data_IF_390514544824
#
_entry.id   IF_390514544824
#
_cell.length_a   1.000
_cell.length_b   1.000
_cell.length_c   1.000
_cell.angle_alpha   90.00
_cell.angle_beta   90.00
_cell.angle_gamma   90.00
#
_symmetry.space_group_name_H-M   'P 1'
#
loop_
_entity.id
_entity.type
_entity.pdbx_description
1 polymer ?
#
# COMPACT_ATOMS: atom_id res chain seq x y z
N UNK A 1 4.33 -38.15 24.43
CA UNK A 1 3.24 -37.16 24.03
C UNK A 1 3.82 -35.73 24.12
N UNK A 2 3.97 -34.60 23.14
CA UNK A 2 4.54 -33.63 23.15
C UNK A 2 3.80 -32.60 24.18
N UNK A 3 4.44 -31.62 24.76
CA UNK A 3 3.30 -30.42 25.10
C UNK A 3 2.15 -29.74 23.62
N UNK A 4 0.94 -29.75 24.22
CA UNK A 4 0.26 -28.80 23.43
C UNK A 4 0.89 -27.43 23.28
N UNK A 5 1.21 -26.44 21.69
CA UNK A 5 1.33 -25.19 21.54
C UNK A 5 0.27 -24.79 22.16
N UNK A 6 0.29 -23.25 22.92
CA UNK A 6 -0.75 -22.46 22.94
C UNK A 6 -1.32 -21.94 21.61
N UNK A 7 -2.62 -21.95 21.62
CA UNK A 7 -3.15 -21.69 20.19
C UNK A 7 -4.24 -20.73 19.95
N UNK A 8 -4.58 -19.32 19.66
CA UNK A 8 -6.01 -19.20 19.76
C UNK A 8 -6.53 -19.36 18.65
N UNK A 9 -8.28 -19.49 18.84
CA UNK A 9 -8.92 -19.62 17.65
C UNK A 9 -9.27 -18.42 17.03
N UNK A 10 -9.16 -18.45 15.47
CA UNK A 10 -9.91 -17.17 14.52
C UNK A 10 -11.15 -17.46 14.14
N UNK A 11 -11.94 -16.61 13.49
CA UNK A 11 -12.91 -16.23 13.17
C UNK A 11 -13.06 -17.26 11.95
N UNK A 12 -12.40 -17.86 11.47
CA UNK A 12 -12.71 -18.67 10.21
C UNK A 12 -12.64 -20.31 10.89
N UNK A 13 -12.13 -20.77 11.80
CA UNK A 13 -11.83 -22.23 12.34
C UNK A 13 -10.63 -22.31 12.27
N UNK A 14 -9.94 -21.55 11.76
CA UNK A 14 -7.88 -21.95 12.35
C UNK A 14 -7.84 -21.82 13.39
N UNK A 15 -6.44 -21.26 13.71
CA UNK A 15 -5.62 -21.63 15.09
C UNK A 15 -4.16 -20.85 15.20
N UNK A 16 -4.17 -19.69 15.45
CA UNK A 16 -2.74 -18.95 15.60
C UNK A 16 -1.74 -19.03 16.52
N UNK A 17 -0.94 -19.35 16.56
CA UNK A 17 0.05 -19.96 17.44
C UNK A 17 1.18 -18.60 17.35
N UNK A 18 1.41 -18.63 18.31
CA UNK A 18 2.34 -17.22 19.09
C UNK A 18 3.68 -17.83 19.49
N UNK A 19 4.65 -17.78 19.03
CA UNK A 19 5.70 -18.21 19.36
C UNK A 19 6.70 -17.07 20.41
N UNK A 20 5.94 -16.54 20.91
CA UNK A 20 6.56 -15.01 22.06
C UNK A 20 7.30 -15.76 23.56
N UNK A 21 6.94 -17.04 23.88
CA UNK A 21 7.48 -17.69 24.64
C UNK A 21 8.74 -18.03 25.34
N UNK A 22 9.23 -18.64 25.86
CA UNK A 22 10.74 -19.27 26.19
C UNK A 22 11.08 -19.48 24.99
N UNK A 23 12.66 -19.72 24.97
CA UNK A 23 13.73 -20.44 23.77
C UNK A 23 13.47 -21.51 23.76
N UNK A 24 13.29 -22.09 22.83
CA UNK A 24 12.61 -23.82 22.41
C UNK A 24 13.75 -23.91 21.28
N UNK A 25 14.00 -25.55 21.84
CA UNK A 25 15.11 -26.06 20.89
C UNK A 25 14.11 -27.16 19.85
N UNK A 26 14.34 -26.88 18.42
CA UNK A 26 13.56 -27.95 17.08
C UNK A 26 13.51 -28.90 17.65
N UNK A 27 13.60 -29.95 18.03
CA UNK A 27 12.90 -31.29 18.84
C UNK A 27 11.75 -31.28 19.14
N UNK A 28 12.34 -30.23 20.46
CA UNK A 28 11.09 -29.71 21.64
C UNK A 28 9.95 -29.49 20.52
N UNK A 29 10.24 -28.57 19.80
CA UNK A 29 8.92 -27.80 18.85
C UNK A 29 8.36 -29.03 18.30
N UNK A 30 9.51 -30.28 17.16
CA UNK A 30 8.47 -30.79 16.21
C UNK A 30 7.65 -31.74 16.98
N UNK A 31 8.12 -31.94 18.72
CA UNK A 31 6.94 -33.22 19.10
C UNK A 31 5.81 -32.37 19.60
N UNK A 32 6.23 -31.29 19.71
CA UNK A 32 4.78 -30.42 20.57
C UNK A 32 3.81 -29.55 19.18
N UNK A 33 4.57 -29.92 18.31
CA UNK A 33 3.82 -29.25 16.83
C UNK A 33 2.71 -30.26 16.65
N UNK A 34 3.84 -31.69 16.13
CA UNK A 34 2.89 -32.57 15.57
C UNK A 34 1.78 -33.18 16.99
N UNK A 35 2.27 -33.34 18.21
CA UNK A 35 1.29 -33.44 18.94
C UNK A 35 -0.45 -32.29 18.92
N UNK A 36 0.07 -31.10 18.58
CA UNK A 36 -0.76 -29.97 18.47
C UNK A 36 -1.39 -30.20 17.37
N UNK A 37 -1.02 -30.42 16.10
CA UNK A 37 -1.43 -30.51 14.60
C UNK A 37 -2.40 -32.34 14.84
N UNK A 38 -2.45 -32.67 15.67
CA UNK A 38 -3.03 -34.04 15.68
C UNK A 38 -4.42 -33.60 16.62
N UNK A 39 -4.62 -32.81 17.96
CA UNK A 39 -5.24 -32.19 18.48
C UNK A 39 -6.48 -31.28 17.51
N UNK A 40 -5.61 -30.58 16.82
CA UNK A 40 -6.12 -29.77 16.21
C UNK A 40 -7.24 -29.92 15.12
N UNK A 41 -6.61 -31.28 14.36
CA UNK A 41 -7.28 -31.87 13.24
C UNK A 41 -8.52 -32.53 13.83
N UNK A 42 -8.33 -33.48 14.85
CA UNK A 42 -9.73 -34.08 15.57
C UNK A 42 -10.51 -32.91 15.96
N UNK A 43 -10.35 -31.69 16.52
CA UNK A 43 -11.56 -30.38 16.58
C UNK A 43 -11.48 -29.85 15.52
N UNK A 44 -11.76 -30.62 14.02
CA UNK A 44 -12.33 -29.75 13.04
C UNK A 44 -11.33 -28.49 12.53
N UNK A 45 -10.23 -28.48 13.09
CA UNK A 45 -9.78 -27.02 12.63
C UNK A 45 -8.98 -27.14 11.09
N UNK A 46 -9.27 -26.43 10.48
CA UNK A 46 -8.96 -25.52 8.90
C UNK A 46 -7.45 -25.21 9.18
N UNK A 47 -6.92 -24.24 8.71
CA UNK A 47 -5.97 -23.48 8.74
C UNK A 47 -5.12 -23.34 10.18
N UNK A 48 -3.59 -23.17 10.58
CA UNK A 48 -2.93 -23.31 11.22
C UNK A 48 -1.93 -22.19 10.95
N UNK A 49 -2.10 -21.11 11.75
CA UNK A 49 -1.11 -19.97 11.77
C UNK A 49 -0.04 -20.20 12.70
N UNK A 50 1.43 -20.02 12.05
CA UNK A 50 2.35 -20.36 13.22
C UNK A 50 3.22 -18.38 13.47
N UNK A 51 3.28 -17.49 13.65
CA UNK A 51 4.15 -16.35 14.26
C UNK A 51 5.13 -16.86 15.07
N UNK A 52 6.66 -16.76 14.17
CA UNK A 52 7.77 -16.80 14.56
C UNK A 52 8.30 -15.48 14.30
N UNK A 53 8.58 -15.01 15.87
CA UNK A 53 9.64 -13.82 16.07
C UNK A 53 10.90 -14.08 15.60
N UNK A 54 11.58 -12.83 14.75
CA UNK A 54 12.77 -13.32 14.27
C UNK A 54 14.24 -13.50 15.65
N UNK A 55 13.77 -13.60 16.93
CA UNK A 55 14.34 -14.77 17.60
C UNK A 55 14.29 -15.71 17.97
N UNK A 56 12.98 -16.56 17.18
CA UNK A 56 12.88 -18.43 17.17
C UNK A 56 13.33 -18.57 15.17
N UNK A 57 14.48 -17.74 14.52
CA UNK A 57 14.51 -18.32 13.23
C UNK A 57 14.70 -19.68 13.44
N UNK A 58 15.43 -20.06 14.63
CA UNK A 58 15.80 -21.58 14.50
C UNK A 58 14.46 -22.72 14.44
N UNK A 59 13.30 -22.24 14.51
CA UNK A 59 12.35 -23.09 14.39
C UNK A 59 11.72 -23.20 12.77
N UNK A 60 12.47 -22.25 11.96
CA UNK A 60 11.54 -22.01 10.79
C UNK A 60 11.97 -23.00 9.85
N UNK A 61 13.26 -23.89 9.79
CA UNK A 61 13.45 -25.49 8.95
C UNK A 61 12.44 -26.01 9.40
N UNK A 62 12.27 -26.35 10.83
CA UNK A 62 11.28 -27.49 11.83
C UNK A 62 10.41 -26.83 11.17
N UNK A 63 9.33 -26.13 11.32
CA UNK A 63 7.97 -25.81 10.91
C UNK A 63 7.86 -26.33 9.14
N UNK A 64 8.72 -25.64 8.26
CA UNK A 64 8.83 -25.97 6.76
C UNK A 64 8.83 -27.57 7.49
N UNK A 65 9.75 -28.26 7.57
CA UNK A 65 9.57 -29.79 7.28
C UNK A 65 8.74 -30.50 7.75
N UNK A 66 7.55 -29.70 8.66
CA UNK A 66 5.98 -30.13 9.14
C UNK A 66 4.79 -29.90 8.05
N UNK A 67 5.79 -29.67 7.02
CA UNK A 67 4.73 -29.22 5.84
C UNK A 67 4.07 -27.41 5.51
N UNK A 68 4.91 -26.76 6.68
CA UNK A 68 4.14 -25.50 6.75
C UNK A 68 4.86 -24.63 5.69
N UNK A 69 3.64 -23.44 4.96
CA UNK A 69 4.70 -22.55 4.43
C UNK A 69 4.57 -21.40 4.75
N UNK A 70 5.62 -20.29 3.38
CA UNK A 70 5.52 -18.95 4.11
C UNK A 70 4.34 -18.21 3.77
N UNK A 71 3.63 -17.06 4.32
CA UNK A 71 2.89 -16.55 3.94
C UNK A 71 3.07 -15.05 3.64
N UNK A 72 4.00 -14.44 4.66
CA UNK A 72 4.63 -13.08 5.01
C UNK A 72 5.54 -13.07 5.93
N UNK A 73 6.12 -12.06 5.61
CA UNK A 73 7.51 -11.54 7.11
C UNK A 73 7.16 -9.73 7.23
N UNK A 74 7.34 -9.84 8.64
CA UNK A 74 7.55 -8.45 8.94
C UNK A 74 8.94 -8.24 9.33
N UNK A 75 9.96 -7.16 9.89
CA UNK A 75 10.79 -7.17 10.45
C UNK A 75 11.58 -7.79 11.62
N UNK A 76 10.18 -7.95 12.21
CA UNK A 76 10.63 -8.64 13.73
C UNK A 76 9.59 -10.21 13.58
N UNK A 77 9.05 -10.74 12.80
CA UNK A 77 8.63 -12.26 13.05
C UNK A 77 8.44 -12.76 11.13
N UNK A 78 8.38 -14.17 11.40
CA UNK A 78 7.86 -14.92 9.98
C UNK A 78 6.66 -14.98 10.17
N UNK A 79 5.25 -15.26 9.40
CA UNK A 79 4.12 -15.94 9.70
C UNK A 79 4.01 -17.21 8.21
N UNK A 80 4.08 -18.13 9.38
CA UNK A 80 4.20 -19.63 8.38
C UNK A 80 2.87 -20.46 8.02
N UNK A 81 2.18 -20.41 7.29
CA UNK A 81 0.36 -21.38 7.69
C UNK A 81 0.83 -22.67 7.32
N UNK A 82 -0.38 -23.46 7.53
CA UNK A 82 -0.42 -24.95 7.03
C UNK A 82 -1.85 -25.08 7.23
N UNK A 83 -2.31 -26.26 6.45
CA UNK A 83 -3.90 -26.55 6.25
C UNK A 83 -4.12 -27.80 6.57
N UNK A 84 -4.62 -28.09 7.55
CA UNK A 84 -5.13 -29.63 8.12
C UNK A 84 -6.10 -30.48 7.51
N UNK A 85 -6.97 -29.91 6.29
CA UNK A 85 -7.74 -30.07 5.73
C UNK A 85 -7.33 -30.77 4.20
N UNK A 86 -8.65 -31.85 3.80
CA UNK A 86 -7.94 -32.30 2.74
C UNK A 86 -8.11 -31.77 0.97
N UNK A 87 -9.14 -30.57 1.56
CA UNK A 87 -9.55 -29.59 0.13
C UNK A 87 -8.68 -28.60 0.15
N UNK A 88 -8.79 -27.92 -1.38
CA UNK A 88 -7.65 -27.31 -1.23
C UNK A 88 -7.82 -25.70 -0.03
N UNK A 89 -6.48 -25.25 0.10
CA UNK A 89 -6.91 -24.17 1.33
C UNK A 89 -7.58 -22.69 0.81
N UNK A 90 -8.19 -22.09 1.51
CA UNK A 90 -9.19 -21.13 1.46
C UNK A 90 -8.43 -20.13 2.38
N UNK A 91 -7.02 -20.36 3.04
CA UNK A 91 -5.93 -18.60 3.70
C UNK A 91 -5.92 -17.66 2.47
N UNK A 92 -6.61 -16.60 3.14
CA UNK A 92 -6.45 -15.56 2.35
C UNK A 92 -4.73 -15.16 1.88
N UNK A 93 -4.66 -14.55 0.64
CA UNK A 93 -3.41 -14.71 0.18
C UNK A 93 -2.61 -13.36 0.71
N UNK A 94 -2.02 -13.57 1.07
CA UNK A 94 -0.44 -12.03 1.36
C UNK A 94 -0.66 -11.00 0.84
N UNK A 95 -0.52 -9.64 1.22
CA UNK A 95 -0.33 -8.16 0.43
C UNK A 95 0.12 -8.71 -0.98
N UNK A 96 -0.90 -8.45 -1.91
CA UNK A 96 -0.70 -8.92 -3.60
C UNK A 96 -0.32 -6.92 -4.14
N UNK A 97 -0.44 -6.26 -3.80
CA UNK A 97 -0.76 -5.07 -3.99
C UNK A 97 0.38 -4.02 -3.58
N UNK A 98 1.45 -3.49 -4.31
CA UNK A 98 1.91 -2.11 -3.29
C UNK A 98 0.97 -0.71 -3.97
N UNK A 99 0.92 0.48 -2.95
CA UNK A 99 0.21 1.42 -3.89
C UNK A 99 1.26 2.64 -3.94
N UNK A 100 0.97 3.62 -4.86
CA UNK A 100 1.66 4.72 -5.30
C UNK A 100 0.17 5.65 -5.55
N UNK A 101 1.30 7.07 -5.34
CA UNK A 101 0.45 8.17 -5.74
C UNK A 101 1.19 9.05 -6.82
N UNK A 102 0.74 9.94 -7.65
CA UNK A 102 1.06 11.15 -8.42
C UNK A 102 0.49 12.43 -7.59
N UNK A 103 0.80 13.49 -7.40
CA UNK A 103 0.26 14.63 -6.92
C UNK A 103 0.25 15.57 -7.91
N UNK A 104 -0.94 16.10 -8.25
CA UNK A 104 -1.17 17.06 -9.45
C UNK A 104 -1.30 18.32 -8.42
N UNK A 105 -0.95 18.95 -8.64
CA UNK A 105 -0.57 20.98 -8.15
C UNK A 105 -0.35 21.43 -9.51
N UNK A 106 -1.85 22.55 -8.75
CA UNK A 106 -1.56 23.62 -10.55
C UNK A 106 -1.98 24.92 -9.94
N UNK A 107 -1.29 26.15 -9.53
CA UNK A 107 -1.33 27.27 -9.01
C UNK A 107 -2.65 28.12 -10.42
N UNK A 108 -2.36 29.47 -9.84
CA UNK A 108 -3.27 29.97 -10.86
C UNK A 108 -2.54 30.62 -12.04
N UNK A 109 -0.96 30.38 -12.59
CA UNK A 109 -1.01 30.98 -13.35
C UNK A 109 -1.02 29.74 -14.75
N UNK A 110 -2.03 28.24 -14.08
CA UNK A 110 -1.49 27.38 -15.21
C UNK A 110 -0.22 26.67 -15.13
N UNK A 111 0.34 26.70 -13.81
CA UNK A 111 1.69 26.01 -13.81
C UNK A 111 1.64 24.97 -12.84
N UNK A 112 1.77 23.48 -13.16
CA UNK A 112 1.52 22.43 -12.53
C UNK A 112 3.22 22.33 -12.16
N UNK A 113 3.14 22.10 -10.60
CA UNK A 113 4.42 21.83 -9.70
C UNK A 113 4.95 20.19 -9.93
N UNK A 114 6.34 20.32 -10.65
CA UNK A 114 6.87 19.13 -11.01
C UNK A 114 8.49 19.06 -10.40
N UNK A 115 8.90 17.88 -10.63
CA UNK A 115 10.10 17.42 -9.89
C UNK A 115 11.04 16.79 -10.94
N UNK A 116 12.43 16.46 -11.04
CA UNK A 116 13.50 16.03 -11.75
C UNK A 116 14.13 14.89 -10.39
N UNK A 117 14.13 13.43 -10.34
CA UNK A 117 14.82 12.87 -9.73
C UNK A 117 15.92 13.08 -9.75
N UNK A 118 17.02 12.73 -8.29
CA UNK A 118 18.37 12.38 -8.68
C UNK A 118 18.69 11.13 -9.38
N UNK A 119 18.28 10.30 -8.50
CA UNK A 119 18.37 8.78 -8.82
C UNK A 119 17.07 7.98 -9.59
N UNK A 120 17.51 6.65 -9.35
CA UNK A 120 16.51 5.43 -9.79
C UNK A 120 16.74 5.75 -11.44
N UNK A 121 15.74 5.10 -12.28
CA UNK A 121 15.21 5.21 -13.20
C UNK A 121 15.13 6.78 -14.53
N UNK A 122 14.63 8.45 -13.27
CA UNK A 122 14.78 8.91 -14.15
C UNK A 122 16.05 10.10 -14.01
N UNK A 123 17.00 9.25 -12.87
CA UNK A 123 18.30 10.62 -12.63
C UNK A 123 18.90 10.66 -13.89
N UNK A 124 19.38 11.37 -13.78
CA UNK A 124 20.27 12.23 -15.37
C UNK A 124 19.33 12.52 -16.79
N UNK A 125 17.82 11.93 -15.90
CA UNK A 125 17.42 11.73 -17.91
C UNK A 125 16.81 13.93 -18.25
N UNK A 126 16.55 14.21 -17.09
CA UNK A 126 16.15 15.54 -17.32
C UNK A 126 14.59 15.75 -17.38
N UNK A 127 13.61 14.32 -17.27
CA UNK A 127 12.60 14.51 -17.28
C UNK A 127 11.76 14.92 -16.32
N UNK A 128 10.73 16.18 -16.35
CA UNK A 128 10.36 16.29 -15.41
C UNK A 128 8.70 15.26 -15.35
N UNK A 129 8.49 15.18 -14.01
CA UNK A 129 7.45 14.32 -14.17
C UNK A 129 6.41 15.09 -12.57
N UNK A 130 5.74 14.73 -12.46
CA UNK A 130 4.47 14.96 -11.32
C UNK A 130 5.58 14.76 -9.86
N UNK A 131 5.79 15.10 -8.30
CA UNK A 131 5.57 14.71 -7.54
C UNK A 131 5.09 13.10 -7.35
N UNK A 132 5.82 11.80 -6.58
CA UNK A 132 5.20 10.82 -6.71
C UNK A 132 5.96 9.92 -5.61
N UNK A 133 5.26 9.01 -4.67
CA UNK A 133 6.02 8.52 -3.69
C UNK A 133 5.04 7.20 -3.79
N UNK A 134 5.46 6.44 -2.32
CA UNK A 134 5.05 5.15 -1.75
C UNK A 134 3.73 5.70 -1.05
N UNK A 135 2.83 4.88 -0.92
CA UNK A 135 1.61 4.75 0.35
C UNK A 135 2.46 3.82 1.40
N UNK A 136 2.65 4.56 2.77
CA UNK A 136 2.99 3.39 3.81
C UNK A 136 2.25 2.67 4.17
N UNK A 137 2.22 1.63 5.49
CA UNK A 137 1.86 0.44 6.05
C UNK A 137 0.60 1.29 6.95
N UNK A 138 -0.35 1.42 6.80
CA UNK A 138 -1.78 2.16 7.54
C UNK A 138 -1.58 3.56 7.33
N UNK A 139 -1.23 3.84 6.17
CA UNK A 139 -0.97 5.45 5.07
C UNK A 139 -2.61 5.56 4.91
N UNK A 140 -3.01 6.81 4.81
CA UNK A 140 -4.63 6.99 4.16
C UNK A 140 -3.96 7.45 2.79
N UNK A 141 -4.60 7.60 1.47
CA UNK A 141 -3.92 7.50 0.05
C UNK A 141 -3.96 9.19 0.20
N UNK A 142 -4.64 9.71 0.63
CA UNK A 142 -4.80 11.10 0.58
C UNK A 142 -3.65 11.81 1.88
N UNK A 143 -3.34 10.87 2.60
CA UNK A 143 -2.47 11.96 3.29
C UNK A 143 -1.44 11.47 2.85
N UNK A 144 -0.67 10.18 2.17
CA UNK A 144 -0.01 9.64 1.59
C UNK A 144 1.00 10.97 0.60
N UNK A 145 -0.16 11.50 -0.38
CA UNK A 145 -0.24 12.38 -1.38
C UNK A 145 0.39 14.23 -0.98
N UNK A 146 0.22 14.06 0.18
CA UNK A 146 0.34 15.58 1.14
C UNK A 146 1.77 15.51 1.69
N UNK A 147 1.83 14.19 1.93
CA UNK A 147 3.19 13.69 2.77
C UNK A 147 4.18 14.23 1.60
N UNK A 148 4.28 13.41 0.25
CA UNK A 148 4.99 13.01 -0.60
C UNK A 148 5.52 14.38 -1.27
N UNK A 149 4.28 15.32 -1.16
CA UNK A 149 4.37 16.72 -2.04
C UNK A 149 5.58 17.49 -1.02
N UNK A 150 4.47 17.28 0.48
CA UNK A 150 5.83 18.27 1.62
C UNK A 150 6.91 17.95 1.58
N UNK A 151 7.40 16.39 1.70
CA UNK A 151 8.68 15.51 1.34
C UNK A 151 9.66 16.05 0.30
N UNK A 152 9.16 15.93 -0.58
CA UNK A 152 10.09 16.26 -2.44
C UNK A 152 10.16 17.79 -2.47
N UNK A 153 9.27 18.65 -2.15
CA UNK A 153 8.90 20.03 -2.30
C UNK A 153 9.07 20.93 -1.93
N UNK A 154 9.04 20.73 -0.34
CA UNK A 154 8.59 21.41 0.87
C UNK A 154 7.12 22.19 1.07
N UNK A 155 6.21 22.32 0.01
CA UNK A 155 4.92 23.15 -0.54
C UNK A 155 3.86 22.34 0.69
N UNK A 156 3.26 23.27 1.44
CA UNK A 156 2.34 23.00 1.77
C UNK A 156 1.01 22.80 0.88
N UNK A 157 0.28 21.88 1.08
CA UNK A 157 -0.85 21.60 0.41
C UNK A 157 -2.07 20.85 1.17
N UNK A 158 -2.96 20.73 0.23
CA UNK A 158 -4.05 20.00 0.94
C UNK A 158 -5.16 18.77 -0.02
N UNK A 159 -5.40 18.11 0.38
CA UNK A 159 -5.98 17.36 -0.63
C UNK A 159 -7.42 17.52 -0.91
N UNK A 160 -7.55 17.36 -2.44
CA UNK A 160 -8.67 17.48 -3.25
C UNK A 160 -9.97 16.32 -3.60
N UNK A 161 -9.37 15.38 -4.37
CA UNK A 161 -9.79 14.03 -4.99
C UNK A 161 -8.70 13.20 -5.64
N UNK A 162 -9.26 12.17 -5.97
CA UNK A 162 -8.43 10.86 -6.53
C UNK A 162 -9.28 11.17 -8.51
N UNK A 163 -8.30 11.62 -9.32
CA UNK A 163 -8.62 12.07 -10.52
C UNK A 163 -8.66 10.40 -11.24
N UNK A 164 -7.87 9.92 -11.19
CA UNK A 164 -7.73 8.52 -11.49
C UNK A 164 -6.78 7.35 -10.64
N UNK A 165 -7.00 6.43 -11.22
CA UNK A 165 -6.26 5.33 -10.76
C UNK A 165 -6.03 4.15 -11.91
N UNK A 166 -4.83 3.36 -11.54
CA UNK A 166 -4.01 2.57 -12.89
C UNK A 166 -3.66 1.35 -11.90
N UNK A 167 -3.81 -0.04 -12.41
CA UNK A 167 -3.05 -1.01 -12.30
C UNK A 167 -2.10 -1.54 -12.98
N UNK A 168 -1.09 -2.36 -12.69
CA UNK A 168 0.16 -2.95 -13.40
C UNK A 168 0.13 -4.50 -13.07
N UNK A 169 0.63 -5.17 -13.13
CA UNK A 169 0.80 -6.38 -12.94
C UNK A 169 2.02 -6.53 -12.62
N UNK A 170 2.77 -7.12 -11.91
CA UNK A 170 4.12 -7.97 -11.59
C UNK A 170 5.43 -7.07 -12.04
N UNK A 171 5.43 -5.81 -11.18
CA UNK A 171 6.06 -4.74 -11.48
C UNK A 171 7.19 -4.97 -10.39
N UNK A 172 6.57 -5.39 -9.40
CA UNK A 172 7.70 -5.19 -8.31
C UNK A 172 7.57 -6.66 -7.66
N UNK A 173 8.68 -7.46 -7.77
CA UNK A 173 8.60 -9.16 -7.06
C UNK A 173 7.56 -9.95 -7.29
N UNK A 174 6.92 -9.82 -8.57
CA UNK A 174 5.79 -10.42 -8.62
C UNK A 174 4.63 -9.59 -8.42
N UNK A 175 4.80 -9.10 -7.59
CA UNK A 175 3.32 -7.87 -7.02
C UNK A 175 2.55 -7.01 -8.30
N UNK A 176 1.51 -6.50 -7.85
CA UNK A 176 1.24 -5.52 -8.81
C UNK A 176 1.14 -4.27 -7.81
N UNK A 177 0.94 -2.95 -8.93
CA UNK A 177 1.31 -1.83 -8.49
C UNK A 177 -0.21 -1.01 -8.61
N UNK A 178 -0.70 -0.15 -8.13
CA UNK A 178 -1.98 0.69 -8.26
C UNK A 178 -1.05 2.38 -8.08
N UNK A 179 -1.24 2.92 -8.85
CA UNK A 179 -1.11 4.10 -8.73
C UNK A 179 -1.97 4.73 -8.62
N UNK A 180 -2.21 5.88 -8.17
CA UNK A 180 -3.70 6.97 -7.89
C UNK A 180 -2.95 8.93 -8.16
N UNK A 181 -4.00 9.07 -9.66
CA UNK A 181 -3.39 10.68 -10.01
C UNK A 181 -4.53 11.08 -8.55
N UNK A 182 -3.59 11.72 -7.51
CA UNK A 182 -4.10 12.63 -6.80
C UNK A 182 -4.34 14.19 -7.41
N UNK A 183 -5.61 15.14 -7.29
CA UNK A 183 -5.53 16.24 -7.32
C UNK A 183 -5.27 17.14 -6.02
N UNK A 184 -4.20 17.92 -5.82
CA UNK A 184 -4.04 18.72 -4.59
C UNK A 184 -4.27 20.31 -4.71
N UNK A 185 -4.61 20.98 -3.74
CA UNK A 185 -4.24 22.64 -4.07
C UNK A 185 -3.11 22.91 -3.51
N UNK A 186 -2.10 23.74 -3.74
CA UNK A 186 -1.22 24.31 -2.91
C UNK A 186 -2.01 25.50 -2.17
N UNK A 187 -1.10 25.63 -0.49
CA UNK A 187 -0.73 26.31 0.31
C UNK A 187 -0.09 27.15 0.38
N UNK A 188 0.72 26.86 -0.26
CA UNK A 188 2.70 27.37 -0.82
C UNK A 188 2.77 27.69 -2.07
N UNK A 189 3.82 28.15 -1.99
CA UNK A 189 4.45 28.62 -2.94
C UNK A 189 6.01 28.82 -3.62
N UNK A 190 6.53 28.92 -2.19
CA UNK A 190 7.86 28.65 -1.96
C UNK A 190 8.42 27.50 -2.33
N UNK A 191 8.93 26.95 -3.16
CA UNK A 191 9.94 25.28 -3.12
C UNK A 191 11.28 25.41 -2.43
N UNK A 192 11.32 24.34 -1.35
CA UNK A 192 12.45 24.06 -1.04
C UNK A 192 12.53 22.60 -0.95
N UNK A 193 13.24 21.99 -2.44
CA UNK A 193 13.62 20.56 -2.50
C UNK A 193 14.38 19.68 -1.21
N UNK A 194 13.82 18.72 -1.37
CA UNK A 194 14.88 17.53 -1.27
C UNK A 194 16.12 17.19 -1.28
N UNK A 195 17.02 17.69 -0.60
CA UNK A 195 18.76 17.57 -1.13
C UNK A 195 18.92 15.86 -1.69
N UNK A 196 18.21 15.12 -1.11
CA UNK A 196 18.50 13.79 -1.23
C UNK A 196 18.43 13.14 -2.45
N UNK A 197 17.17 13.40 -2.99
CA UNK A 197 16.35 12.58 -3.96
C UNK A 197 15.27 13.29 -4.92
N UNK A 198 15.82 14.71 -5.23
CA UNK A 198 15.27 15.93 -5.45
C UNK A 198 16.46 16.64 -6.54
N UNK A 199 16.68 16.38 -7.50
CA UNK A 199 17.58 17.11 -8.59
C UNK A 199 17.71 18.96 -8.31
N UNK A 200 16.04 19.03 -9.20
CA UNK A 200 15.23 20.32 -9.28
C UNK A 200 13.96 19.96 -9.08
N UNK A 201 13.37 21.06 -8.65
CA UNK A 201 11.78 20.95 -8.32
C UNK A 201 11.31 22.44 -8.90
N UNK A 202 10.05 22.73 -9.84
CA UNK A 202 9.33 24.53 -10.15
C UNK A 202 7.93 23.97 -10.72
N UNK A 203 7.73 25.26 -10.77
CA UNK A 203 6.40 25.04 -11.27
C UNK A 203 6.73 25.50 -12.66
N UNK A 204 6.28 24.82 -13.22
CA UNK A 204 6.46 24.59 -14.98
C UNK A 204 4.42 24.57 -15.59
N UNK A 205 4.82 25.65 -16.76
CA UNK A 205 3.55 25.52 -17.53
C UNK A 205 2.87 24.47 -17.84
N UNK A 206 1.61 23.72 -17.44
CA UNK A 206 1.01 22.78 -17.58
C UNK A 206 1.38 22.18 -19.24
N UNK A 207 1.16 23.28 -20.06
CA UNK A 207 1.49 22.51 -21.44
C UNK A 207 3.12 22.02 -22.28
N UNK A 208 4.11 23.03 -21.59
CA UNK A 208 5.28 22.71 -21.67
C UNK A 208 5.54 21.31 -21.52
N UNK A 209 4.71 21.03 -19.19
CA UNK A 209 5.01 19.90 -19.05
C UNK A 209 4.32 18.49 -20.02
N UNK A 210 2.89 19.12 -20.43
CA UNK A 210 2.55 17.91 -21.26
C UNK A 210 3.43 17.68 -22.37
N UNK A 211 3.70 18.72 -23.01
CA UNK A 211 4.87 18.67 -24.53
C UNK A 211 6.33 17.86 -24.70
N UNK A 212 6.23 17.55 -23.06
CA UNK A 212 7.58 16.68 -22.84
C UNK A 212 7.68 15.53 -24.32
N UNK A 213 8.78 15.33 -24.63
CA UNK A 213 8.83 13.74 -25.44
C UNK A 213 8.38 12.53 -24.61
N UNK A 214 9.12 12.71 -23.55
CA UNK A 214 8.82 11.70 -22.53
C UNK A 214 7.02 11.64 -22.16
N UNK A 215 6.48 12.94 -22.16
CA UNK A 215 4.75 12.66 -21.38
C UNK A 215 4.00 12.13 -23.02
N UNK A 216 4.60 11.98 -23.78
CA UNK A 216 4.14 11.50 -25.39
C UNK A 216 4.50 10.05 -25.49
N UNK A 217 5.43 9.46 -24.74
CA UNK A 217 6.02 8.08 -25.46
C UNK A 217 4.94 6.95 -25.19
N UNK A 218 4.47 7.06 -24.17
CA UNK A 218 2.87 6.46 -22.61
C UNK A 218 1.48 6.68 -23.37
N UNK A 219 0.74 5.95 -23.86
CA UNK A 219 -0.46 5.90 -23.99
C UNK A 219 -1.44 6.57 -22.59
N UNK A 220 -0.98 5.80 -21.38
CA UNK A 220 -1.00 6.15 -20.42
C UNK A 220 -1.11 7.73 -19.50
N UNK A 221 0.26 8.27 -20.29
CA UNK A 221 0.39 9.85 -19.41
C UNK A 221 -0.24 10.79 -20.35
N UNK A 222 -1.05 9.98 -21.59
CA UNK A 222 -1.22 11.16 -22.66
C UNK A 222 -2.87 10.88 -22.01
N UNK A 223 -3.44 10.39 -21.70
CA UNK A 223 -4.58 10.13 -20.83
C UNK A 223 -4.74 10.74 -19.43
N UNK A 224 -3.45 10.61 -18.88
CA UNK A 224 -3.74 11.49 -17.06
C UNK A 224 -3.41 13.34 -17.78
N UNK A 225 -3.07 13.47 -18.61
CA UNK A 225 -2.89 14.73 -18.82
C UNK A 225 -4.39 15.15 -19.46
N UNK A 226 -5.11 14.17 -20.41
CA UNK A 226 -6.19 14.50 -20.75
C UNK A 226 -7.32 14.88 -19.50
N UNK A 227 -7.15 13.75 -18.38
CA UNK A 227 -7.62 13.81 -17.29
C UNK A 227 -7.49 15.56 -17.01
N UNK A 228 -5.87 16.02 -16.53
CA UNK A 228 -5.26 16.98 -15.98
C UNK A 228 -6.14 17.93 -16.21
N UNK A 229 -5.64 18.10 -17.75
CA UNK A 229 -6.98 19.40 -18.60
C UNK A 229 -8.19 19.50 -18.67
N UNK A 230 -9.04 18.39 -18.37
CA UNK A 230 -10.66 18.28 -18.36
C UNK A 230 -11.03 18.73 -16.64
N UNK A 231 -9.68 18.68 -15.67
CA UNK A 231 -10.17 19.34 -14.28
C UNK A 231 -9.31 20.59 -14.47
N UNK A 232 -8.79 20.59 -15.46
CA UNK A 232 -8.26 22.17 -15.43
C UNK A 232 -9.22 23.43 -15.88
N UNK A 233 -10.24 23.02 -17.00
CA UNK A 233 -11.43 23.43 -17.31
C UNK A 233 -12.41 23.41 -16.81
N UNK A 234 -12.43 22.64 -15.58
CA UNK A 234 -13.96 22.52 -14.74
C UNK A 234 -14.69 21.55 -15.36
N UNK A 235 -14.59 20.47 -16.45
CA UNK A 235 -15.14 19.46 -17.29
C UNK A 235 -14.91 17.72 -16.13
N UNK A 236 -14.13 17.65 -15.62
CA UNK A 236 -13.68 16.32 -14.69
C UNK A 236 -13.79 16.61 -13.13
N UNK A 237 -14.83 15.74 -12.49
CA UNK A 237 -14.95 15.16 -11.22
C UNK A 237 -14.19 14.05 -10.74
N UNK A 238 -13.19 14.15 -9.76
CA UNK A 238 -12.63 12.84 -9.08
C UNK A 238 -13.67 12.30 -8.17
N UNK A 239 -12.88 11.54 -7.32
CA UNK A 239 -13.25 11.00 -5.85
C UNK A 239 -12.93 11.94 -4.69
N UNK A 240 -13.66 11.81 -3.57
CA UNK A 240 -13.11 12.53 -2.82
C UNK A 240 -13.40 11.88 -1.63
N UNK A 241 -12.46 11.77 -0.37
CA UNK A 241 -12.74 11.14 0.65
C UNK A 241 -13.92 11.48 1.55
N UNK A 242 -14.73 10.76 2.23
CA UNK A 242 -15.98 10.90 2.70
C UNK A 242 -15.38 9.97 4.13
N UNK A 243 -15.77 10.72 5.20
CA UNK A 243 -15.38 9.65 6.77
C UNK A 243 -16.50 9.24 6.41
N UNK A 244 -16.20 7.64 7.27
CA UNK A 244 -17.32 6.76 7.75
C UNK A 244 -17.20 6.69 8.89
N UNK A 245 -17.46 5.45 9.65
CA UNK A 245 -17.74 4.60 10.70
C UNK A 245 -17.70 3.15 10.31
N UNK A 246 -17.12 2.61 10.90
CA UNK A 246 -17.04 0.95 9.95
C UNK A 246 -17.77 -0.02 11.62
N UNK A 247 -18.27 -0.90 11.40
CA UNK A 247 -18.60 -2.24 12.48
C UNK A 247 -17.07 -2.36 13.17
N UNK A 248 -16.09 -1.95 12.91
CA UNK A 248 -14.76 -1.58 13.84
C UNK A 248 -14.97 -0.20 14.37
N UNK A 249 -14.32 -0.06 15.17
CA UNK A 249 -14.20 1.24 15.96
C UNK A 249 -13.25 2.06 15.05
N UNK A 250 -12.13 1.70 14.35
CA UNK A 250 -11.74 2.58 13.37
C UNK A 250 -12.31 3.46 12.41
N UNK A 251 -11.62 4.68 12.10
CA UNK A 251 -12.36 5.71 11.27
C UNK A 251 -11.87 5.03 9.72
N UNK A 252 -12.91 4.93 9.10
CA UNK A 252 -12.74 4.69 7.65
C UNK A 252 -13.09 5.92 6.20
N UNK A 253 -12.38 5.75 5.63
CA UNK A 253 -12.79 6.55 4.39
C UNK A 253 -13.29 5.95 3.16
N UNK A 254 -14.48 6.70 2.39
CA UNK A 254 -14.75 6.26 0.99
C UNK A 254 -14.66 7.43 0.49
N UNK A 255 -13.81 6.66 -0.44
CA UNK A 255 -13.66 7.81 -1.62
C UNK A 255 -14.68 7.55 -2.91
N UNK A 256 -15.48 9.10 -3.34
CA UNK A 256 -16.48 8.88 -3.98
C UNK A 256 -16.86 10.45 -4.77
N UNK A 257 -17.71 10.03 -5.89
CA UNK A 257 -17.96 11.34 -7.06
C UNK A 257 -18.66 12.30 -5.83
N UNK A 258 -17.70 13.41 -5.44
CA UNK A 258 -18.61 14.52 -4.70
C UNK A 258 -19.95 14.98 -5.32
N UNK A 259 -19.87 14.97 -6.56
CA UNK A 259 -20.87 15.90 -7.29
C UNK A 259 -22.34 15.04 -7.43
N UNK A 260 -22.06 13.74 -7.64
CA UNK A 260 -23.45 12.41 -7.77
C UNK A 260 -23.31 11.79 -6.35
N UNK A 261 -22.42 11.93 -5.29
CA UNK A 261 -22.92 11.40 -4.19
C UNK A 261 -24.29 11.56 -3.51
N UNK A 262 -25.23 10.52 -3.01
CA UNK A 262 -26.64 11.08 -2.27
C UNK A 262 -26.86 11.61 -1.41
N UNK A 263 -27.21 13.10 -1.22
CA UNK A 263 -27.40 14.01 -0.40
C UNK A 263 -28.07 13.55 0.78
N UNK A 264 -27.88 12.60 1.21
CA UNK A 264 -28.39 11.54 2.47
C UNK A 264 -27.09 12.17 3.42
N UNK A 265 -25.67 12.38 3.02
CA UNK A 265 -23.99 12.79 3.67
C UNK A 265 -23.49 14.52 3.63
N UNK A 266 -24.58 15.01 2.86
CA UNK A 266 -24.63 16.65 2.94
C UNK A 266 -24.39 17.60 3.87
N UNK A 267 -25.17 17.07 5.58
CA UNK A 267 -25.16 17.51 6.62
C UNK A 267 -24.63 16.64 7.82
N UNK A 268 -23.39 16.88 7.61
CA UNK A 268 -22.89 16.39 8.56
C UNK A 268 -21.57 17.47 9.09
#
# INVERSE_FOLDING_TARGET
>A
MGKLLRGRNDEYGGVIVHMDDEAMDPATFISSLASSLAVWKLQGKKGVWLRLPIQRANLVEAAVQQGFWYHHAEPHYLMLVYWLHKSAHTLPENATHRLGIGAFLINQNREVLVVQEKGGQYGGTGVWKLPTGAVDEGEDIYAAAVREVKEETGIDSEFIEILAFRQIHKSFFQKSDLFFLCMLRPLSFDIQKQEQEIEAAKWMPFEEYAAQPYAQKYEFLMYLHDICIAKIDGNYTGFSPIPTTSYSVQKSYLYLNSTEAPKRYSKL
#
